data_IF_140557442730
#
_entry.id   IF_140557442730
#
_cell.length_a   1.000
_cell.length_b   1.000
_cell.length_c   1.000
_cell.angle_alpha   90.00
_cell.angle_beta   90.00
_cell.angle_gamma   90.00
#
_symmetry.space_group_name_H-M   'P 1'
#
loop_
_entity.id
_entity.type
_entity.pdbx_description
1 polymer ?
#
# COMPACT_ATOMS: atom_id res chain seq x y z
N UNK A 1 -4.47 19.24 19.36
CA UNK A 1 -5.45 19.18 17.65
C UNK A 1 -4.57 18.39 16.83
N UNK A 2 -3.67 19.25 16.71
CA UNK A 2 -2.86 18.43 15.51
C UNK A 2 -2.16 16.97 15.48
N UNK A 3 -2.19 16.18 16.79
CA UNK A 3 -1.47 15.01 16.92
C UNK A 3 -2.83 14.11 17.03
N UNK A 4 -3.85 14.36 16.93
CA UNK A 4 -5.06 13.57 16.79
C UNK A 4 -5.81 13.42 15.08
N UNK A 5 -5.31 14.36 14.28
CA UNK A 5 -5.17 14.40 13.14
C UNK A 5 -4.50 13.48 12.45
N UNK A 6 -3.18 13.19 12.59
CA UNK A 6 -2.11 12.07 12.29
C UNK A 6 -3.01 10.92 12.85
N UNK A 7 -3.20 10.60 13.73
CA UNK A 7 -3.52 9.40 13.96
C UNK A 7 -5.35 9.27 13.09
N UNK A 8 -6.27 10.05 13.64
CA UNK A 8 -7.11 10.04 12.46
C UNK A 8 -7.24 9.83 10.79
N UNK A 9 -5.91 10.23 10.03
CA UNK A 9 -5.55 9.63 8.82
C UNK A 9 -4.92 8.13 8.74
N UNK A 10 -4.37 7.63 9.20
CA UNK A 10 -3.87 5.98 9.73
C UNK A 10 -5.53 5.29 9.96
N UNK A 11 -6.45 6.19 10.45
CA UNK A 11 -7.57 5.25 10.69
C UNK A 11 -8.41 5.28 9.95
N UNK A 12 -8.41 6.05 8.87
CA UNK A 12 -9.33 6.62 7.84
C UNK A 12 -8.53 5.75 6.82
N UNK A 13 -7.38 5.45 6.65
CA UNK A 13 -6.64 5.00 5.57
C UNK A 13 -7.17 3.34 5.65
N UNK A 14 -7.02 3.10 7.07
CA UNK A 14 -7.23 1.36 7.42
C UNK A 14 -8.48 1.25 7.12
N UNK A 15 -9.52 2.08 7.38
CA UNK A 15 -11.04 1.63 6.75
C UNK A 15 -11.17 1.89 5.16
N UNK A 16 -10.25 2.60 4.90
CA UNK A 16 -10.42 2.51 3.38
C UNK A 16 -9.56 1.26 2.51
N UNK A 17 -8.33 0.50 3.44
CA UNK A 17 -8.42 -0.75 3.04
C UNK A 17 -9.44 -1.86 3.30
N UNK A 18 -9.90 -1.49 4.55
CA UNK A 18 -11.12 -2.82 4.74
C UNK A 18 -11.89 -2.39 4.01
N UNK A 19 -12.17 -1.11 3.46
CA UNK A 19 -13.68 -1.26 2.23
C UNK A 19 -13.06 -1.57 0.53
N UNK A 20 -11.77 -1.67 0.46
CA UNK A 20 -11.35 -2.68 -0.69
C UNK A 20 -11.28 -4.12 -0.67
N UNK A 21 -11.13 -4.34 0.25
CA UNK A 21 -11.02 -6.03 1.04
C UNK A 21 -12.33 -6.45 1.16
N UNK A 22 -13.46 -5.92 1.49
CA UNK A 22 -14.91 -6.17 1.34
C UNK A 22 -15.18 -6.42 0.10
N UNK A 23 -14.56 -5.67 -0.42
CA UNK A 23 -15.38 -5.82 -2.10
C UNK A 23 -15.38 -7.88 -2.60
N UNK A 24 -16.46 -8.02 -2.96
CA UNK A 24 -16.77 -9.52 -3.94
C UNK A 24 -15.32 -9.24 -4.73
N UNK A 25 -15.22 -10.67 -5.20
CA UNK A 25 -13.57 -10.89 -6.14
C UNK A 25 -14.12 -10.65 -7.80
N UNK A 26 -15.68 -10.85 -7.93
CA UNK A 26 -16.31 -9.64 -9.21
C UNK A 26 -15.79 -8.53 -9.20
N UNK A 27 -16.10 -7.59 -8.40
CA UNK A 27 -15.94 -6.53 -7.82
C UNK A 27 -14.63 -5.85 -8.36
N UNK A 28 -13.73 -6.76 -7.57
CA UNK A 28 -12.36 -6.40 -7.66
C UNK A 28 -11.64 -6.43 -8.78
N UNK A 29 -12.34 -7.87 -9.54
CA UNK A 29 -11.43 -8.19 -10.84
C UNK A 29 -11.77 -7.22 -11.65
N UNK A 30 -13.46 -6.39 -11.84
CA UNK A 30 -13.76 -5.58 -12.92
C UNK A 30 -12.90 -4.30 -13.16
N UNK A 31 -12.73 -4.08 -11.53
CA UNK A 31 -12.11 -2.42 -11.37
C UNK A 31 -10.51 -2.83 -11.91
N UNK A 32 -10.06 -4.00 -12.01
CA UNK A 32 -8.66 -4.47 -12.17
C UNK A 32 -8.26 -4.49 -13.75
N UNK A 33 -9.52 -5.45 -13.95
CA UNK A 33 -9.36 -5.72 -15.96
C UNK A 33 -9.43 -4.33 -16.38
N UNK A 34 -10.52 -3.30 -16.22
CA UNK A 34 -10.52 -2.50 -17.08
C UNK A 34 -9.33 -1.58 -16.71
N UNK A 35 -8.56 -1.54 -15.81
CA UNK A 35 -7.18 -0.64 -15.48
C UNK A 35 -5.75 -1.66 -16.77
N UNK A 36 -5.79 -2.75 -16.08
CA UNK A 36 -4.97 -3.80 -17.18
C UNK A 36 -5.61 -3.56 -18.64
N UNK A 37 -6.79 -3.56 -18.95
CA UNK A 37 -7.10 -3.52 -20.33
C UNK A 37 -6.58 -2.29 -20.92
N UNK A 38 -6.81 -1.08 -20.35
CA UNK A 38 -6.13 0.10 -20.89
C UNK A 38 -4.16 0.27 -21.06
N UNK A 39 -4.37 -0.78 -20.06
CA UNK A 39 -1.95 -0.92 -19.62
C UNK A 39 -2.17 -1.44 -21.04
N UNK A 40 -2.44 -2.46 -21.32
CA UNK A 40 -2.36 -3.58 -21.89
C UNK A 40 -2.22 -2.80 -23.64
N UNK A 41 -3.20 -1.76 -23.83
CA UNK A 41 -3.95 -1.62 -25.26
C UNK A 41 -2.44 -0.24 -25.41
N UNK A 42 -2.50 0.47 -24.29
CA UNK A 42 -1.13 1.28 -24.14
C UNK A 42 0.17 0.53 -24.38
N UNK A 43 0.32 -0.47 -24.20
CA UNK A 43 2.06 -1.57 -24.45
C UNK A 43 1.81 -1.85 -25.89
N UNK A 44 0.62 -2.14 -26.46
CA UNK A 44 0.36 -2.89 -27.93
C UNK A 44 0.63 -1.71 -28.60
N UNK A 45 0.32 -0.44 -28.82
CA UNK A 45 0.59 0.94 -29.63
C UNK A 45 1.85 1.06 -29.31
N UNK A 46 2.60 1.09 -28.47
CA UNK A 46 4.23 1.22 -28.30
C UNK A 46 5.03 0.36 -28.69
N UNK A 47 4.80 -0.72 -28.16
CA UNK A 47 5.62 -2.13 -28.51
C UNK A 47 4.61 -3.24 -29.35
N UNK A 48 4.50 -3.09 -30.99
CA UNK A 48 3.90 -3.87 -31.29
C UNK A 48 4.32 -5.06 -31.63
N UNK A 49 3.62 -6.49 -31.35
CA UNK A 49 4.10 -7.93 -31.11
C UNK A 49 4.64 -8.20 -29.77
N UNK A 50 4.33 -7.70 -28.83
CA UNK A 50 4.16 -7.85 -27.56
C UNK A 50 2.87 -8.63 -27.24
N UNK A 51 2.62 -9.69 -27.17
CA UNK A 51 1.70 -10.27 -26.80
C UNK A 51 1.70 -10.34 -25.24
N UNK A 52 0.71 -9.72 -24.61
CA UNK A 52 -0.10 -10.15 -22.89
C UNK A 52 -0.50 -10.45 -22.26
N UNK A 53 -0.75 -11.81 -21.86
CA UNK A 53 -1.77 -12.81 -21.17
C UNK A 53 -2.41 -11.44 -20.19
N UNK A 54 -3.89 -11.10 -20.35
CA UNK A 54 -4.66 -10.73 -19.57
C UNK A 54 -4.94 -10.64 -18.40
N UNK A 55 -5.19 -11.95 -18.25
CA UNK A 55 -5.05 -12.68 -17.01
C UNK A 55 -3.64 -12.31 -16.41
N UNK A 56 -2.90 -12.78 -16.44
CA UNK A 56 -1.46 -12.86 -15.76
C UNK A 56 -1.12 -11.29 -15.78
N UNK A 57 -2.14 -10.20 -16.65
CA UNK A 57 -1.51 -8.71 -16.43
C UNK A 57 -2.30 -8.00 -15.41
N UNK A 58 -3.87 -8.67 -15.35
CA UNK A 58 -4.86 -8.17 -14.02
C UNK A 58 -4.15 -8.58 -13.06
N UNK A 59 -3.83 -9.62 -12.58
CA UNK A 59 -3.17 -10.78 -10.95
C UNK A 59 -1.95 -9.39 -10.73
N UNK A 60 -1.22 -9.00 -12.03
CA UNK A 60 -0.02 -8.39 -11.46
C UNK A 60 -0.62 -6.99 -11.25
N UNK A 61 -1.57 -6.63 -11.49
CA UNK A 61 -2.16 -4.78 -10.87
C UNK A 61 -2.80 -4.41 -9.74
N UNK A 62 -3.68 -6.08 -9.47
CA UNK A 62 -4.06 -6.17 -8.27
C UNK A 62 -2.99 -6.27 -7.38
N UNK A 63 -1.88 -7.04 -7.25
CA UNK A 63 -0.99 -7.45 -6.29
C UNK A 63 -0.09 -6.13 -6.15
N UNK A 64 -0.08 -5.59 -6.87
CA UNK A 64 0.48 -3.96 -6.97
C UNK A 64 0.00 -2.83 -6.46
N UNK A 65 -1.84 -2.98 -6.68
CA UNK A 65 -2.65 -2.41 -6.06
C UNK A 65 -2.62 -2.38 -4.48
N UNK A 66 -2.72 -4.04 -3.88
CA UNK A 66 -2.29 -4.26 -2.13
C UNK A 66 -0.74 -3.74 -1.92
N UNK A 67 0.46 -3.43 -2.44
CA UNK A 67 1.41 -3.29 -2.28
C UNK A 67 1.57 -1.61 -2.27
N UNK A 68 1.22 -0.87 -3.22
CA UNK A 68 0.78 0.58 -3.04
C UNK A 68 0.12 1.08 -2.11
N UNK A 69 -1.13 0.26 -1.82
CA UNK A 69 -2.15 0.50 -0.51
C UNK A 69 -1.36 0.47 0.64
N UNK A 70 -0.42 -0.75 0.90
CA UNK A 70 0.31 -0.53 2.15
C UNK A 70 1.03 0.45 2.88
N UNK A 71 1.79 0.65 1.29
CA UNK A 71 2.86 1.69 0.93
C UNK A 71 2.86 2.90 1.43
N UNK A 72 1.53 3.37 1.34
CA UNK A 72 0.90 4.63 1.70
C UNK A 72 0.54 4.16 3.43
N UNK A 73 0.20 3.53 3.91
CA UNK A 73 0.04 2.75 5.34
C UNK A 73 1.25 3.43 6.31
N UNK A 74 2.21 2.53 5.43
CA UNK A 74 3.88 2.81 6.15
C UNK A 74 4.31 3.80 6.57
N UNK A 75 4.07 5.03 5.23
CA UNK A 75 4.37 6.39 5.29
C UNK A 75 3.30 6.95 6.40
N UNK A 76 2.18 7.12 6.62
CA UNK A 76 1.53 7.47 7.49
C UNK A 76 1.63 7.31 9.18
N UNK A 77 1.61 5.72 9.12
CA UNK A 77 1.77 5.02 10.65
C UNK A 77 3.20 5.91 10.67
N UNK A 78 4.46 5.36 10.06
CA UNK A 78 5.64 6.44 10.45
C UNK A 78 5.63 7.80 11.04
N UNK A 79 5.26 8.49 9.92
CA UNK A 79 4.53 9.89 9.85
C UNK A 79 4.20 10.19 11.41
N UNK A 80 2.81 9.67 11.71
CA UNK A 80 2.16 9.66 12.73
C UNK A 80 3.14 9.41 14.13
N UNK A 81 4.01 8.73 14.15
CA UNK A 81 4.84 8.00 15.59
C UNK A 81 5.90 9.46 15.13
N UNK A 82 6.68 9.55 14.25
CA UNK A 82 7.49 10.70 13.89
C UNK A 82 7.07 11.95 14.95
N UNK A 83 5.80 12.23 14.55
CA UNK A 83 5.42 13.22 15.20
C UNK A 83 4.89 13.49 16.87
N UNK A 84 4.58 11.90 17.39
CA UNK A 84 4.47 11.41 18.63
C UNK A 84 5.65 11.51 19.69
N UNK A 85 6.83 11.23 18.71
CA UNK A 85 8.65 11.94 19.07
C UNK A 85 8.61 10.13 19.33
N UNK A 86 8.25 9.11 18.64
CA UNK A 86 8.83 7.94 18.43
C UNK A 86 9.83 7.66 16.65
N UNK A 87 10.65 8.35 17.27
CA UNK A 87 11.87 8.15 15.70
C UNK A 87 12.98 6.83 15.98
N UNK A 88 13.61 6.93 15.14
CA UNK A 88 14.83 5.91 14.64
C UNK A 88 14.19 4.49 13.97
N UNK A 89 15.14 3.61 15.17
CA UNK A 89 14.91 1.75 14.45
C UNK A 89 13.58 1.70 15.50
N UNK A 90 13.06 1.90 16.54
CA UNK A 90 11.91 2.17 17.12
C UNK A 90 10.70 2.32 16.37
N UNK A 91 10.47 3.19 16.22
CA UNK A 91 9.86 4.10 14.99
C UNK A 91 9.38 3.09 13.77
N UNK A 92 10.36 2.71 13.18
CA UNK A 92 10.26 1.61 11.96
C UNK A 92 9.69 0.00 12.62
N UNK A 93 10.25 -0.04 13.62
CA UNK A 93 9.70 -1.37 14.02
C UNK A 93 8.70 -1.52 14.46
N UNK A 94 8.15 -0.62 15.15
CA UNK A 94 6.18 -0.36 15.25
C UNK A 94 5.77 -0.45 14.24
N UNK A 95 5.80 0.78 13.23
CA UNK A 95 5.51 0.64 11.74
C UNK A 95 5.63 -0.28 11.47
N UNK A 96 6.69 -1.27 10.83
CA UNK A 96 6.04 -2.63 10.39
C UNK A 96 5.52 -3.59 11.10
N UNK A 97 5.74 -3.81 12.28
CA UNK A 97 4.26 -4.32 12.92
C UNK A 97 3.19 -4.30 13.23
N UNK A 98 2.23 -2.73 13.47
CA UNK A 98 1.39 -2.11 13.17
C UNK A 98 1.25 -3.01 11.68
N UNK A 99 1.88 -2.31 10.45
CA UNK A 99 1.01 -3.09 9.10
C UNK A 99 1.71 -4.26 8.84
N UNK A 100 2.35 -5.48 9.25
CA UNK A 100 2.17 -6.44 8.93
C UNK A 100 0.80 -7.36 9.60
N UNK A 101 0.95 -6.76 11.20
CA UNK A 101 -0.48 -7.31 12.07
C UNK A 101 -1.57 -7.00 10.93
N UNK A 102 -1.88 -5.87 10.29
CA UNK A 102 -2.65 -5.09 9.91
C UNK A 102 -3.08 -5.83 8.48
N UNK A 103 -1.88 -6.05 7.83
CA UNK A 103 -1.82 -7.27 6.01
C UNK A 103 -2.62 -8.53 7.05
N UNK A 104 -1.86 -9.23 7.78
CA UNK A 104 -2.53 -10.72 8.33
C UNK A 104 -4.26 -10.23 8.50
N UNK A 105 -4.62 -9.48 9.64
CA UNK A 105 -6.40 -9.24 10.36
C UNK A 105 -6.76 -9.40 8.59
N UNK A 106 -6.49 -8.64 7.69
CA UNK A 106 -7.40 -8.35 6.12
C UNK A 106 -6.98 -9.39 5.33
N UNK A 107 -6.01 -10.43 5.09
CA UNK A 107 -6.17 -11.76 4.68
C UNK A 107 -6.81 -12.69 5.30
N UNK A 108 -7.20 -12.67 6.87
CA UNK A 108 -7.57 -13.59 7.62
C UNK A 108 -9.29 -13.26 6.64
N UNK A 109 -9.97 -12.34 6.99
CA UNK A 109 -10.94 -11.07 7.10
C UNK A 109 -11.30 -11.65 5.64
N UNK A 110 -10.95 -11.66 4.30
CA UNK A 110 -10.76 -11.94 3.39
C UNK A 110 -11.24 -14.13 2.61
N UNK A 111 -11.10 -14.27 4.01
CA UNK A 111 -11.18 -15.50 3.82
C UNK A 111 -13.00 -15.82 4.24
N UNK A 112 -13.70 -14.61 4.54
CA UNK A 112 -14.80 -14.38 4.83
C UNK A 112 -15.46 -13.74 3.99
N UNK A 113 -14.84 -13.56 2.81
CA UNK A 113 -15.59 -12.50 2.08
C UNK A 113 -15.40 -13.07 0.47
N UNK A 114 -17.07 -13.87 -0.09
CA UNK A 114 -17.38 -14.49 -1.22
C UNK A 114 -16.24 -14.38 -2.19
N UNK A 115 -15.61 -15.28 -2.76
CA UNK A 115 -14.90 -15.57 -4.25
C UNK A 115 -13.68 -14.95 -3.71
N UNK A 116 -13.10 -14.44 -3.04
CA UNK A 116 -11.61 -14.24 -2.36
C UNK A 116 -11.43 -15.55 -1.70
N UNK A 117 -9.78 -15.63 -1.57
CA UNK A 117 -8.91 -16.77 -0.80
C UNK A 117 -7.81 -15.53 -0.12
N UNK A 118 -8.14 -15.79 1.16
CA UNK A 118 -6.69 -15.48 1.48
C UNK A 118 -5.65 -15.43 1.30
N UNK A 119 -4.47 -15.01 1.00
CA UNK A 119 -3.27 -15.75 0.34
C UNK A 119 -2.00 -14.81 1.47
N UNK A 120 -1.52 -15.84 1.56
CA UNK A 120 0.08 -15.57 2.49
C UNK A 120 0.91 -14.44 1.52
N UNK A 121 1.11 -14.92 0.16
CA UNK A 121 1.28 -13.93 -0.92
C UNK A 121 1.15 -11.99 -0.44
N UNK A 122 0.12 -12.17 -0.22
CA UNK A 122 -0.36 -10.67 -0.01
C UNK A 122 -0.27 -10.34 1.17
N UNK A 123 0.34 -10.84 2.18
CA UNK A 123 1.02 -10.65 3.55
C UNK A 123 1.93 -9.75 3.33
N UNK A 124 2.67 -10.39 2.40
CA UNK A 124 4.14 -10.43 2.01
C UNK A 124 4.44 -9.30 1.08
N UNK A 125 3.74 -9.04 0.09
CA UNK A 125 3.65 -7.78 -0.63
C UNK A 125 2.91 -6.95 -0.10
N UNK A 126 2.61 -6.41 0.80
CA UNK A 126 1.81 -5.54 2.11
C UNK A 126 2.96 -4.79 2.60
N UNK A 127 3.65 -5.92 3.09
CA UNK A 127 4.94 -5.62 4.02
C UNK A 127 6.22 -5.17 3.49
N UNK A 128 6.35 -5.90 2.03
CA UNK A 128 7.14 -4.90 1.32
C UNK A 128 6.55 -3.64 0.68
N UNK A 129 5.54 -3.28 0.41
CA UNK A 129 5.17 -1.81 0.10
C UNK A 129 4.98 -1.28 1.47
N UNK A 130 4.50 -1.81 2.75
CA UNK A 130 4.84 -0.27 3.71
C UNK A 130 6.34 -0.42 4.11
N UNK A 131 7.70 -0.99 3.78
CA UNK A 131 8.79 -0.73 4.12
C UNK A 131 9.38 -0.19 3.15
N UNK A 132 8.69 -0.33 1.64
CA UNK A 132 9.46 1.07 0.71
C UNK A 132 8.53 2.22 0.78
N UNK A 133 7.29 2.31 1.59
CA UNK A 133 6.68 3.81 2.14
C UNK A 133 7.41 4.44 3.30
N UNK A 134 8.49 3.18 4.52
CA UNK A 134 8.86 3.58 4.99
C UNK A 134 10.33 4.32 4.64
N UNK A 135 10.95 3.92 4.01
CA UNK A 135 11.70 4.14 3.11
C UNK A 135 11.72 5.60 2.52
N UNK A 136 10.52 5.52 2.05
CA UNK A 136 10.57 7.09 1.01
C UNK A 136 10.07 8.20 1.80
N UNK A 137 9.49 7.69 3.13
CA UNK A 137 9.17 8.77 4.18
C UNK A 137 10.16 9.04 4.84
N UNK A 138 11.29 8.21 5.16
CA UNK A 138 12.70 8.69 5.51
C UNK A 138 13.56 9.66 4.39
N UNK A 139 13.68 8.90 3.40
CA UNK A 139 14.49 9.97 2.90
C UNK A 139 14.04 11.50 2.28
N UNK A 140 12.54 11.30 2.05
CA UNK A 140 12.39 12.26 2.14
C UNK A 140 12.25 13.49 3.20
N UNK A 141 12.18 13.05 4.65
CA UNK A 141 12.65 14.02 6.06
C UNK A 141 14.09 14.33 5.78
N UNK A 142 15.11 13.45 4.90
CA UNK A 142 16.41 13.78 5.28
C UNK A 142 16.64 15.09 4.16
N UNK A 143 15.71 14.95 3.49
CA UNK A 143 16.25 15.95 1.95
C UNK A 143 15.65 17.68 2.50
N UNK A 144 14.49 16.94 3.66
CA UNK A 144 13.99 18.12 3.68
C UNK A 144 14.54 18.77 5.06
N UNK A 145 15.50 18.31 5.19
CA UNK A 145 16.44 18.86 6.65
C UNK A 145 17.96 19.22 6.12
N UNK A 146 17.92 18.63 4.72
CA UNK A 146 19.34 19.30 4.22
C UNK A 146 18.77 20.82 3.62
N UNK A 147 17.61 20.75 2.73
CA UNK A 147 17.21 21.68 2.48
C UNK A 147 17.01 23.06 3.07
N UNK A 148 16.28 22.69 4.54
CA UNK A 148 16.48 23.77 5.97
C UNK A 148 17.62 24.20 6.42
N UNK A 149 18.60 23.23 6.26
CA UNK A 149 20.02 23.91 6.95
C UNK A 149 20.60 24.88 5.35
N UNK A 150 20.30 25.05 4.32
CA UNK A 150 21.27 25.97 3.07
C UNK A 150 20.89 26.88 3.27
N UNK A 151 19.30 27.52 4.43
CA UNK A 151 18.64 28.55 3.93
C UNK A 151 18.62 29.13 5.27
N UNK A 152 19.84 28.64 6.24
CA UNK A 152 20.07 29.85 7.56
C UNK A 152 21.94 30.04 7.62
#
# INVERSE_FOLDING_TARGET
MRKFMYGAAVLVWMAVIIGFSNQQASDSNALSSGLSDAIATTIRVMLPGLELDAGELNHVVRKLAHGLIYLVLGMLVLGTLTKLGVRGVRGVAITLLVCVLFAVSDELHQLFVSGRSGQASDVIIDSIGASIGILLYKGAARIGASLGRERT
#
